data_IF_645558757052
#
_entry.id   IF_645558757052
#
_cell.length_a   1.000
_cell.length_b   1.000
_cell.length_c   1.000
_cell.angle_alpha   90.00
_cell.angle_beta   90.00
_cell.angle_gamma   90.00
#
_symmetry.space_group_name_H-M   'P 1'
#
loop_
_entity.id
_entity.type
_entity.pdbx_description
1 polymer ?
#
# COMPACT_ATOMS: atom_id res chain seq x y z
N UNK A 1 40.72 -4.28 14.99
CA UNK A 1 39.78 -3.50 14.36
C UNK A 1 40.06 -1.92 13.42
N UNK A 2 40.22 -2.29 12.02
CA UNK A 2 40.31 -1.61 11.16
C UNK A 2 39.09 -0.52 11.35
N UNK A 3 38.82 0.42 12.38
CA UNK A 3 37.56 0.90 11.69
C UNK A 3 38.09 2.27 10.94
N UNK A 4 38.30 2.48 9.44
CA UNK A 4 38.18 3.44 8.78
C UNK A 4 36.97 4.16 8.75
N UNK A 5 36.67 5.16 9.84
CA UNK A 5 35.17 6.31 9.26
C UNK A 5 33.92 5.94 9.43
N UNK A 6 33.68 6.34 10.77
CA UNK A 6 32.21 6.65 10.96
C UNK A 6 31.85 6.95 12.44
N UNK A 7 32.49 8.00 12.68
CA UNK A 7 32.31 8.78 14.42
C UNK A 7 31.45 8.75 14.38
N UNK A 8 30.32 8.03 14.80
CA UNK A 8 28.79 8.44 15.79
C UNK A 8 28.29 7.81 16.78
N UNK A 9 28.81 7.22 17.70
CA UNK A 9 28.91 7.20 19.14
C UNK A 9 28.15 5.94 19.77
N UNK A 10 28.30 4.51 19.08
CA UNK A 10 27.33 3.74 18.77
C UNK A 10 28.14 2.42 19.14
N UNK A 11 29.23 2.58 19.14
CA UNK A 11 30.20 1.86 19.72
C UNK A 11 30.89 1.77 21.29
N UNK A 12 30.64 1.89 22.07
CA UNK A 12 31.11 2.41 23.67
C UNK A 12 31.35 0.90 24.37
N UNK A 13 30.30 -0.25 24.02
CA UNK A 13 30.43 -1.23 25.32
C UNK A 13 30.54 -2.57 24.21
N UNK A 14 30.97 -2.65 23.70
CA UNK A 14 31.24 -4.30 22.63
C UNK A 14 32.19 -5.35 23.18
N UNK A 15 33.28 -4.57 24.52
CA UNK A 15 34.01 -5.36 24.93
C UNK A 15 33.59 -6.29 26.12
N UNK A 16 32.66 -5.87 26.60
CA UNK A 16 31.72 -6.38 27.39
C UNK A 16 30.65 -7.52 26.78
N UNK A 17 30.60 -7.90 25.92
CA UNK A 17 29.34 -8.65 25.09
C UNK A 17 30.37 -9.84 24.90
N UNK A 18 31.75 -8.99 24.57
CA UNK A 18 32.42 -10.71 23.78
C UNK A 18 33.05 -11.54 25.06
N UNK A 19 33.30 -10.47 26.27
CA UNK A 19 34.03 -11.54 27.23
C UNK A 19 33.35 -12.50 28.26
N UNK A 20 31.81 -12.25 27.23
CA UNK A 20 31.14 -13.71 28.12
C UNK A 20 30.40 -14.79 27.18
N UNK A 21 30.74 -14.60 26.07
CA UNK A 21 31.09 -15.68 24.99
C UNK A 21 31.92 -16.26 24.00
N UNK A 22 33.46 -16.40 24.84
CA UNK A 22 34.56 -16.62 24.56
C UNK A 22 34.82 -16.89 23.09
N UNK A 23 34.16 -15.71 22.29
CA UNK A 23 34.56 -15.25 20.93
C UNK A 23 35.86 -14.22 21.03
N UNK A 24 36.61 -14.79 20.10
CA UNK A 24 38.38 -13.75 19.75
C UNK A 24 38.06 -12.98 18.73
N UNK A 25 38.18 -12.08 18.89
CA UNK A 25 37.60 -10.22 18.31
C UNK A 25 38.28 -10.17 16.91
N UNK A 26 39.13 -10.94 17.21
CA UNK A 26 40.55 -11.11 16.02
C UNK A 26 39.77 -11.73 14.27
N UNK A 27 38.40 -12.18 14.73
CA UNK A 27 37.63 -12.75 13.48
C UNK A 27 36.53 -12.26 13.08
N UNK A 28 36.36 -11.12 13.22
CA UNK A 28 35.18 -10.57 13.20
C UNK A 28 35.42 -9.24 11.85
N UNK A 29 34.94 -9.56 10.75
CA UNK A 29 35.30 -8.84 9.62
C UNK A 29 33.99 -8.08 9.21
N UNK A 30 33.79 -6.82 9.74
CA UNK A 30 32.45 -6.35 9.16
C UNK A 30 32.92 -6.04 7.80
N UNK A 31 32.35 -6.49 6.66
CA UNK A 31 31.89 -5.72 5.58
C UNK A 31 30.98 -4.84 5.28
N UNK A 32 31.06 -3.55 5.70
CA UNK A 32 30.38 -2.57 5.40
C UNK A 32 29.81 -2.42 4.25
N UNK A 33 28.21 -2.40 3.95
CA UNK A 33 27.58 -2.30 2.31
C UNK A 33 27.71 -3.44 1.95
N UNK A 34 27.17 -4.74 2.37
CA UNK A 34 27.10 -5.59 1.93
C UNK A 34 24.97 -5.80 2.39
N UNK A 35 24.48 -6.09 1.69
CA UNK A 35 22.99 -6.30 1.55
C UNK A 35 22.61 -7.60 1.67
N UNK A 36 21.94 -8.04 2.66
CA UNK A 36 21.45 -9.27 3.36
C UNK A 36 19.81 -9.31 3.30
N UNK A 37 19.20 -10.91 2.91
CA UNK A 37 17.86 -10.46 2.94
C UNK A 37 17.56 -11.16 4.38
N UNK A 38 16.35 -10.82 4.59
CA UNK A 38 15.77 -11.10 6.13
C UNK A 38 14.15 -12.04 5.88
N UNK A 39 14.38 -13.20 5.98
CA UNK A 39 12.96 -14.14 5.60
C UNK A 39 12.46 -14.29 6.84
N UNK A 40 10.86 -14.77 7.10
CA UNK A 40 10.04 -15.13 8.40
C UNK A 40 9.25 -16.46 7.83
N UNK A 41 9.35 -17.78 8.28
CA UNK A 41 8.85 -18.46 8.84
C UNK A 41 7.54 -18.55 10.02
N UNK A 42 6.49 -17.75 8.95
CA UNK A 42 5.61 -17.52 10.57
C UNK A 42 4.79 -18.76 11.13
N UNK A 43 4.94 -20.04 10.86
CA UNK A 43 4.20 -20.97 11.03
C UNK A 43 3.34 -20.72 10.79
N UNK A 44 2.39 -20.62 9.53
CA UNK A 44 0.52 -20.50 9.41
C UNK A 44 0.49 -18.83 9.92
N UNK A 45 1.02 -18.02 10.52
CA UNK A 45 1.03 -16.73 11.20
C UNK A 45 1.08 -15.96 9.74
N UNK A 46 0.67 -14.43 9.78
CA UNK A 46 0.96 -13.67 9.01
C UNK A 46 1.85 -12.16 9.40
N UNK A 47 2.65 -11.95 8.36
CA UNK A 47 3.61 -10.96 8.88
C UNK A 47 3.14 -9.48 9.18
N UNK A 48 3.81 -8.74 10.26
CA UNK A 48 3.61 -7.07 9.81
C UNK A 48 4.33 -6.66 8.49
N UNK A 49 3.67 -5.76 7.86
CA UNK A 49 4.16 -5.49 6.77
C UNK A 49 5.17 -3.91 6.92
N UNK A 50 5.31 -3.52 8.11
CA UNK A 50 6.87 -3.02 8.51
C UNK A 50 7.47 -3.85 8.94
N UNK A 51 7.70 -5.50 9.01
CA UNK A 51 9.32 -5.84 9.27
C UNK A 51 9.87 -5.96 8.15
N UNK A 52 10.72 -5.46 8.02
CA UNK A 52 12.05 -5.05 6.65
C UNK A 52 12.10 -6.80 6.32
N UNK A 53 12.45 -6.57 4.95
CA UNK A 53 13.15 -8.08 3.95
C UNK A 53 14.08 -8.36 3.86
N UNK A 54 15.30 -6.89 4.00
CA UNK A 54 16.65 -6.81 3.76
C UNK A 54 17.21 -5.36 4.93
N UNK A 55 18.68 -6.01 5.22
CA UNK A 55 19.61 -5.01 5.92
C UNK A 55 20.49 -5.11 5.12
N UNK A 56 21.64 -3.62 5.05
CA UNK A 56 22.68 -3.41 4.74
C UNK A 56 23.78 -3.24 6.20
N UNK A 57 24.59 -3.89 5.85
CA UNK A 57 25.63 -3.72 7.01
C UNK A 57 25.95 -2.65 7.08
N UNK A 58 26.05 -2.00 8.60
CA UNK A 58 26.88 -0.59 8.54
C UNK A 58 26.12 0.56 8.26
N UNK A 59 24.86 0.55 7.57
CA UNK A 59 23.65 1.34 6.45
C UNK A 59 22.41 0.87 7.07
N UNK A 60 22.07 0.32 7.58
CA UNK A 60 20.77 -0.01 7.48
C UNK A 60 20.39 0.10 9.11
N UNK A 61 20.03 1.51 9.57
CA UNK A 61 19.19 1.92 11.21
C UNK A 61 18.70 0.15 11.98
N UNK A 62 18.96 0.13 13.44
CA UNK A 62 18.73 -0.46 14.19
C UNK A 62 16.94 -0.60 13.57
N UNK A 63 16.27 -1.94 13.81
CA UNK A 63 14.68 -2.08 13.52
C UNK A 63 14.27 -2.64 14.88
N UNK A 64 12.80 -2.43 15.30
CA UNK A 64 12.22 -3.79 15.79
C UNK A 64 11.38 -4.66 14.97
N UNK A 65 11.07 -5.52 15.57
CA UNK A 65 10.75 -6.33 14.45
C UNK A 65 9.11 -6.58 15.08
N UNK A 66 7.90 -5.96 14.63
CA UNK A 66 6.45 -6.16 14.54
C UNK A 66 5.99 -7.51 15.14
N UNK A 67 5.70 -7.72 15.84
CA UNK A 67 4.58 -9.04 15.90
C UNK A 67 4.06 -9.14 14.81
N UNK A 68 3.78 -10.89 14.39
CA UNK A 68 2.86 -11.30 13.21
C UNK A 68 1.25 -11.83 14.33
N UNK A 69 0.57 -11.90 13.21
CA UNK A 69 -0.80 -12.44 13.73
C UNK A 69 -1.11 -13.54 13.20
N UNK A 70 -1.30 -14.60 14.43
CA UNK A 70 -2.04 -15.80 13.74
C UNK A 70 -3.19 -15.87 14.51
N UNK A 71 -4.80 -16.57 13.79
CA UNK A 71 -5.80 -17.03 14.47
C UNK A 71 -5.61 -17.92 15.22
N UNK A 72 -6.40 -18.18 16.33
CA UNK A 72 -6.32 -19.11 17.42
C UNK A 72 -4.85 -19.41 18.52
N UNK A 73 -3.90 -18.73 18.03
CA UNK A 73 -2.72 -18.55 18.43
C UNK A 73 -2.30 -16.87 18.83
N UNK A 74 -1.71 -17.18 20.26
CA UNK A 74 -0.82 -15.61 20.93
C UNK A 74 0.15 -15.98 20.42
N UNK A 75 0.84 -14.65 19.62
CA UNK A 75 2.35 -14.83 19.57
C UNK A 75 3.47 -14.12 21.10
N UNK A 76 4.37 -15.43 20.57
CA UNK A 76 5.28 -15.55 21.81
C UNK A 76 6.78 -15.06 21.82
N UNK A 77 7.33 -15.19 20.73
CA UNK A 77 8.32 -14.31 20.59
C UNK A 77 9.04 -14.96 19.19
N UNK A 78 10.10 -13.80 18.51
CA UNK A 78 10.69 -14.63 17.20
C UNK A 78 11.77 -15.59 17.85
N UNK A 79 12.40 -16.07 17.13
CA UNK A 79 13.83 -17.31 17.09
C UNK A 79 14.45 -17.14 15.65
N UNK A 80 15.96 -16.77 15.78
CA UNK A 80 16.53 -17.55 14.44
C UNK A 80 16.58 -18.92 14.11
N UNK A 81 17.01 -19.00 13.30
CA UNK A 81 17.30 -20.29 12.74
C UNK A 81 17.94 -21.69 13.54
N UNK A 82 18.48 -21.35 14.47
CA UNK A 82 19.34 -21.86 15.55
C UNK A 82 18.37 -21.93 17.15
N UNK A 83 17.51 -21.48 16.35
CA UNK A 83 15.78 -21.49 18.05
C UNK A 83 16.07 -20.65 19.20
N UNK A 84 17.71 -19.59 19.02
CA UNK A 84 17.63 -18.34 19.94
C UNK A 84 16.64 -17.11 19.85
N UNK A 85 16.56 -17.02 21.34
CA UNK A 85 15.25 -15.46 21.03
C UNK A 85 16.21 -14.25 20.46
N UNK A 86 15.26 -14.33 19.75
CA UNK A 86 15.58 -13.13 18.85
C UNK A 86 15.35 -11.75 20.05
N UNK A 87 16.58 -10.71 19.66
CA UNK A 87 16.34 -9.42 20.89
C UNK A 87 15.17 -8.40 20.33
N UNK A 88 14.30 -7.54 20.66
CA UNK A 88 13.54 -6.90 20.49
C UNK A 88 14.24 -5.88 19.15
N UNK A 89 15.42 -5.54 19.20
CA UNK A 89 15.96 -4.59 17.89
C UNK A 89 17.24 -4.99 17.31
N UNK A 90 17.22 -5.40 15.84
CA UNK A 90 18.04 -5.79 14.98
C UNK A 90 18.37 -5.27 13.97
N UNK A 91 19.87 -5.12 13.49
CA UNK A 91 20.64 -5.76 13.34
C UNK A 91 21.59 -5.53 14.13
N UNK A 92 22.68 -5.49 15.61
CA UNK A 92 23.99 -5.54 15.69
C UNK A 92 24.89 -6.43 15.02
N UNK A 93 26.05 -6.02 14.38
CA UNK A 93 26.97 -6.74 14.18
C UNK A 93 26.50 -8.06 12.87
N UNK A 94 25.94 -8.22 12.83
CA UNK A 94 25.44 -9.45 12.14
C UNK A 94 25.67 -9.36 10.62
N UNK A 95 26.28 -10.40 9.99
CA UNK A 95 26.65 -10.49 8.59
C UNK A 95 26.10 -11.38 7.95
N UNK A 96 25.34 -12.08 6.97
CA UNK A 96 24.61 -13.12 6.01
C UNK A 96 23.38 -12.84 6.70
N UNK A 97 22.49 -13.83 5.93
CA UNK A 97 20.99 -13.83 6.04
C UNK A 97 20.70 -14.33 6.85
N UNK A 98 18.76 -13.59 7.42
CA UNK A 98 18.33 -14.05 8.60
C UNK A 98 17.19 -15.02 8.48
N UNK A 99 16.66 -16.14 9.07
CA UNK A 99 15.56 -16.41 9.14
C UNK A 99 14.74 -16.34 10.05
N UNK A 100 13.93 -15.58 10.42
CA UNK A 100 13.10 -15.13 11.75
C UNK A 100 12.58 -16.37 11.59
N UNK A 101 12.06 -17.11 12.64
CA UNK A 101 10.62 -17.82 12.89
C UNK A 101 9.93 -17.83 14.51
N UNK A 102 8.56 -17.36 13.99
CA UNK A 102 7.05 -17.08 14.76
C UNK A 102 7.35 -18.32 15.65
N UNK A 103 7.22 -18.19 17.05
CA UNK A 103 6.93 -19.00 18.01
C UNK A 103 5.24 -18.79 18.64
N UNK A 104 4.30 -19.66 18.79
CA UNK A 104 2.85 -19.64 18.88
C UNK A 104 2.58 -20.20 20.19
N UNK A 105 1.80 -19.85 20.93
CA UNK A 105 0.73 -20.48 21.88
C UNK A 105 -0.30 -20.48 21.28
N UNK A 106 -1.07 -21.75 21.30
CA UNK A 106 -2.35 -21.98 20.97
C UNK A 106 -3.29 -21.53 22.29
N UNK A 107 -4.07 -20.74 21.79
CA UNK A 107 -4.99 -20.17 22.97
C UNK A 107 -6.17 -20.88 23.60
N UNK A 108 -6.01 -22.09 24.76
CA UNK A 108 -6.70 -22.14 25.18
C UNK A 108 -7.93 -21.87 25.19
N UNK A 109 -9.01 -23.05 24.67
CA UNK A 109 -10.53 -22.31 24.91
C UNK A 109 -11.33 -22.15 26.29
N UNK A 110 -10.89 -21.05 26.71
CA UNK A 110 -11.69 -20.91 28.20
C UNK A 110 -12.04 -19.00 28.37
N UNK A 111 -12.35 -18.35 27.56
CA UNK A 111 -12.81 -17.03 27.76
C UNK A 111 -13.65 -16.48 26.73
N UNK A 112 -14.17 -15.64 26.36
CA UNK A 112 -14.92 -15.40 25.25
C UNK A 112 -14.47 -13.82 25.48
N UNK A 113 -13.56 -13.78 24.30
CA UNK A 113 -12.57 -13.13 23.34
C UNK A 113 -12.75 -13.29 22.30
N UNK A 114 -14.20 -12.03 21.87
CA UNK A 114 -14.29 -11.54 20.69
C UNK A 114 -13.16 -11.59 19.81
N UNK A 115 -12.17 -12.86 18.85
CA UNK A 115 -11.25 -12.57 18.27
C UNK A 115 -11.73 -11.49 17.57
N UNK A 116 -11.62 -10.15 16.66
CA UNK A 116 -12.35 -9.75 15.87
C UNK A 116 -11.41 -9.86 14.78
N UNK A 117 -12.37 -10.91 13.90
CA UNK A 117 -11.58 -11.22 12.84
C UNK A 117 -10.74 -10.08 11.93
N UNK A 118 -9.78 -9.50 11.41
CA UNK A 118 -8.99 -8.53 10.73
C UNK A 118 -10.23 -8.00 9.41
N UNK A 119 -10.73 -7.35 9.89
CA UNK A 119 -12.03 -6.53 9.36
C UNK A 119 -11.45 -5.75 7.78
N UNK A 120 -11.54 -6.66 6.98
CA UNK A 120 -10.81 -6.43 5.84
C UNK A 120 -11.80 -5.71 4.95
N UNK A 121 -11.39 -4.70 4.17
CA UNK A 121 -12.15 -3.25 3.69
C UNK A 121 -11.58 -3.78 1.93
N UNK A 122 -12.51 -3.66 1.16
CA UNK A 122 -12.11 -3.15 -0.59
C UNK A 122 -11.94 -1.61 -0.78
N UNK A 123 -11.10 -1.19 -1.32
CA UNK A 123 -11.26 0.56 -1.83
C UNK A 123 -10.75 0.26 -3.45
N UNK A 124 -11.48 1.40 -4.26
CA UNK A 124 -11.69 0.94 -5.44
C UNK A 124 -11.70 2.72 -5.92
N UNK A 125 -11.67 3.49 -7.26
CA UNK A 125 -11.87 4.71 -7.76
C UNK A 125 -12.88 4.91 -8.02
N UNK A 126 -13.82 3.69 -8.10
CA UNK A 126 -15.21 3.35 -8.79
C UNK A 126 -15.73 1.98 -8.63
N UNK A 127 -17.12 2.20 -8.44
CA UNK A 127 -18.35 1.37 -8.31
C UNK A 127 -18.32 1.16 -9.87
N UNK A 128 -18.50 1.99 -11.08
CA UNK A 128 -18.96 1.55 -12.12
C UNK A 128 -17.70 1.79 -13.13
N UNK A 129 -17.49 0.71 -14.04
CA UNK A 129 -16.75 0.79 -14.93
C UNK A 129 -17.19 -0.05 -16.56
N UNK A 130 -16.43 1.00 -17.27
CA UNK A 130 -17.11 0.87 -18.57
C UNK A 130 -16.52 -0.89 -19.41
N UNK A 131 -16.98 -1.22 -20.53
CA UNK A 131 -17.11 -2.82 -20.95
C UNK A 131 -15.76 -2.58 -21.42
N UNK A 132 -14.88 -3.64 -21.13
CA UNK A 132 -13.47 -3.61 -22.33
C UNK A 132 -12.20 -2.59 -21.36
N UNK A 133 -13.00 -2.05 -20.26
CA UNK A 133 -12.07 -1.58 -19.41
C UNK A 133 -11.49 -2.07 -18.16
N UNK A 134 -10.63 -1.37 -17.32
CA UNK A 134 -10.10 -2.00 -16.12
C UNK A 134 -10.44 -1.10 -15.27
N UNK A 135 -10.41 -1.43 -13.43
CA UNK A 135 -10.34 -0.71 -12.58
C UNK A 135 -8.92 -1.48 -11.47
N UNK A 136 -8.59 -0.53 -10.71
CA UNK A 136 -7.68 -1.31 -9.51
C UNK A 136 -8.64 -1.28 -8.89
N UNK A 137 -8.64 -2.41 -7.64
CA UNK A 137 -8.71 -2.44 -6.27
C UNK A 137 -7.81 -2.92 -5.28
N UNK A 138 -7.99 -2.11 -3.94
CA UNK A 138 -7.18 -2.50 -2.67
C UNK A 138 -7.57 -3.25 -1.60
N UNK A 139 -6.93 -3.85 -0.88
CA UNK A 139 -7.81 -4.43 0.36
C UNK A 139 -6.98 -3.91 1.53
N UNK A 140 -7.28 -3.15 2.67
CA UNK A 140 -7.00 -2.35 3.86
C UNK A 140 -7.57 -3.17 4.76
N UNK A 141 -6.73 -3.37 5.87
CA UNK A 141 -7.42 -2.95 7.29
C UNK A 141 -7.54 -2.31 8.07
N UNK A 142 -7.38 -2.63 9.34
CA UNK A 142 -7.17 -1.47 10.11
C UNK A 142 -5.28 -0.74 10.30
N UNK A 143 -4.34 -1.65 10.00
CA UNK A 143 -3.06 -1.37 10.44
C UNK A 143 -2.61 -1.01 8.63
N UNK A 144 -3.41 -0.83 7.85
CA UNK A 144 -3.29 -0.70 6.27
C UNK A 144 -3.26 -1.40 5.03
N UNK A 145 -2.53 -1.33 3.87
CA UNK A 145 -2.94 -1.90 2.68
C UNK A 145 -2.58 -3.33 2.76
N UNK A 146 -2.84 -4.32 2.34
CA UNK A 146 -2.58 -5.85 2.53
C UNK A 146 -1.58 -6.41 1.42
N UNK A 147 -1.03 -6.34 1.64
CA UNK A 147 0.17 -6.92 0.24
C UNK A 147 -0.45 -8.05 -0.62
N UNK A 148 -0.78 -8.04 -2.03
CA UNK A 148 -1.85 -8.27 -2.76
C UNK A 148 -1.33 -9.87 -2.75
N UNK A 149 0.07 -10.12 -2.34
CA UNK A 149 0.27 -11.39 -2.44
C UNK A 149 -0.16 -12.25 -1.62
N UNK A 150 -0.72 -12.00 -0.44
CA UNK A 150 -1.43 -12.44 0.15
C UNK A 150 -2.74 -12.67 0.24
N UNK A 151 -3.39 -12.70 -0.75
CA UNK A 151 -4.85 -12.15 -1.12
C UNK A 151 -4.90 -13.30 -2.28
N UNK A 152 -6.65 -13.44 -1.92
CA UNK A 152 -6.95 -14.66 -2.93
C UNK A 152 -8.38 -14.07 -3.22
N UNK A 153 -8.14 -13.57 -4.80
CA UNK A 153 -9.08 -12.47 -5.80
C UNK A 153 -10.12 -13.51 -5.97
N UNK A 154 -11.80 -13.03 -6.19
CA UNK A 154 -12.54 -13.89 -6.96
C UNK A 154 -13.66 -12.75 -7.47
N UNK A 155 -13.70 -13.39 -8.57
CA UNK A 155 -15.47 -12.78 -8.91
C UNK A 155 -16.46 -13.49 -9.19
N UNK A 156 -17.42 -13.29 -9.19
CA UNK A 156 -18.92 -13.74 -8.59
C UNK A 156 -19.55 -14.31 -10.11
N UNK A 157 -18.82 -13.49 -11.21
CA UNK A 157 -19.23 -14.21 -12.51
C UNK A 157 -17.99 -13.71 -13.69
N UNK A 158 -17.20 -14.48 -13.92
CA UNK A 158 -15.92 -14.39 -14.84
C UNK A 158 -16.49 -13.98 -16.18
N UNK A 159 -17.39 -13.99 -16.80
CA UNK A 159 -18.05 -13.86 -18.00
C UNK A 159 -18.40 -12.85 -18.09
N UNK A 160 -18.58 -11.64 -16.99
CA UNK A 160 -18.70 -10.46 -16.87
C UNK A 160 -17.93 -9.53 -16.51
N UNK A 161 -17.06 -10.14 -15.55
CA UNK A 161 -15.14 -9.36 -15.30
C UNK A 161 -14.70 -10.50 -14.77
N UNK A 162 -13.33 -10.55 -15.15
CA UNK A 162 -12.36 -11.15 -14.38
C UNK A 162 -11.25 -10.19 -13.06
N UNK A 163 -10.58 -10.81 -12.28
CA UNK A 163 -9.95 -10.34 -11.63
C UNK A 163 -8.68 -11.05 -11.69
N UNK A 164 -7.03 -10.76 -11.00
CA UNK A 164 -5.92 -11.04 -11.28
C UNK A 164 -5.38 -10.82 -9.94
N UNK A 165 -4.37 -11.60 -9.84
CA UNK A 165 -3.54 -11.42 -8.44
C UNK A 165 -3.44 -10.19 -7.53
N UNK A 166 -3.17 -9.25 -8.36
CA UNK A 166 -2.77 -7.99 -7.72
C UNK A 166 -4.28 -6.95 -7.87
N UNK A 167 -5.63 -7.66 -8.13
CA UNK A 167 -6.93 -6.98 -7.85
C UNK A 167 -6.95 -6.11 -8.98
N UNK A 168 -6.59 -6.11 -9.88
CA UNK A 168 -6.75 -5.78 -11.57
C UNK A 168 -8.40 -6.17 -12.21
N UNK A 169 -9.24 -5.67 -12.07
CA UNK A 169 -10.43 -6.42 -12.51
C UNK A 169 -10.87 -5.34 -13.82
N UNK A 170 -11.01 -6.46 -14.84
CA UNK A 170 -11.27 -6.41 -16.28
C UNK A 170 -12.28 -7.06 -16.62
N UNK A 171 -13.04 -5.85 -17.28
CA UNK A 171 -14.62 -6.08 -17.94
C UNK A 171 -14.79 -6.61 -19.13
N UNK A 172 -15.49 -7.56 -19.27
CA UNK A 172 -15.75 -8.07 -20.90
C UNK A 172 -16.36 -7.28 -21.77
N UNK A 173 -16.23 -6.99 -23.05
CA UNK A 173 -16.71 -6.64 -24.26
C UNK A 173 -18.50 -7.07 -23.70
N UNK A 174 -19.68 -6.44 -24.25
CA UNK A 174 -20.87 -6.72 -24.64
C UNK A 174 -21.55 -6.79 -22.83
N UNK A 175 -20.80 -6.85 -21.87
CA UNK A 175 -21.30 -6.95 -20.49
C UNK A 175 -22.54 -5.86 -19.84
N UNK A 176 -22.42 -4.74 -20.87
CA UNK A 176 -23.12 -3.62 -20.23
C UNK A 176 -24.52 -3.53 -19.47
N UNK A 177 -24.16 -2.93 -18.64
CA UNK A 177 -25.65 -3.09 -17.49
C UNK A 177 -25.36 -4.34 -16.39
N UNK A 178 -24.74 -4.55 -16.47
CA UNK A 178 -24.16 -6.21 -15.79
C UNK A 178 -23.49 -6.07 -14.70
N UNK A 179 -23.61 -6.52 -13.62
CA UNK A 179 -23.54 -6.49 -12.15
C UNK A 179 -21.97 -7.79 -11.30
N UNK A 180 -21.44 -7.49 -10.93
CA UNK A 180 -20.10 -8.38 -10.72
C UNK A 180 -20.11 -7.81 -8.80
N UNK A 181 -19.51 -8.94 -7.98
CA UNK A 181 -19.19 -9.08 -6.85
C UNK A 181 -18.05 -9.28 -6.91
N UNK A 182 -16.57 -8.49 -6.74
CA UNK A 182 -15.57 -9.29 -6.52
C UNK A 182 -15.27 -9.23 -5.36
N UNK A 183 -14.68 -10.84 -4.28
CA UNK A 183 -14.12 -10.84 -3.20
C UNK A 183 -12.99 -11.33 -3.10
N UNK A 184 -11.90 -10.56 -1.84
CA UNK A 184 -10.63 -10.85 -1.53
C UNK A 184 -10.53 -11.08 -0.20
N UNK A 185 -10.12 -12.51 0.10
CA UNK A 185 -10.09 -13.13 0.93
C UNK A 185 -8.47 -13.44 1.64
N UNK A 186 -7.95 -13.48 2.90
CA UNK A 186 -6.71 -13.83 3.38
C UNK A 186 -6.56 -15.01 2.68
N UNK A 187 -5.28 -15.20 2.06
CA UNK A 187 -4.81 -16.88 1.53
C UNK A 187 -4.74 -17.87 3.31
N UNK A 188 -4.27 -17.19 3.91
CA UNK A 188 -3.98 -17.73 5.11
C UNK A 188 -4.92 -18.09 6.61
N UNK A 189 -6.25 -17.08 6.19
CA UNK A 189 -7.68 -17.43 6.93
C UNK A 189 -8.98 -16.86 5.86
N UNK A 190 -9.34 -17.62 4.98
CA UNK A 190 -10.48 -17.58 4.15
C UNK A 190 -11.72 -16.92 4.65
N UNK A 191 -11.70 -16.87 6.03
CA UNK A 191 -13.06 -16.41 6.25
C UNK A 191 -12.84 -14.88 6.94
N UNK A 192 -11.63 -14.48 6.34
CA UNK A 192 -11.31 -13.18 6.67
C UNK A 192 -11.48 -12.67 5.12
N UNK A 193 -12.70 -12.24 4.59
CA UNK A 193 -12.91 -11.76 3.30
C UNK A 193 -13.76 -10.44 3.19
N UNK A 194 -13.36 -9.84 2.07
CA UNK A 194 -14.56 -8.63 1.87
C UNK A 194 -15.01 -8.46 0.45
N UNK A 195 -16.13 -8.32 0.26
CA UNK A 195 -16.81 -7.95 -1.07
C UNK A 195 -16.77 -6.46 -1.56
N UNK A 196 -16.73 -6.52 -3.01
CA UNK A 196 -16.83 -4.75 -3.38
C UNK A 196 -17.58 -5.17 -4.83
N UNK A 197 -18.88 -4.91 -5.02
CA UNK A 197 -19.99 -4.83 -6.01
C UNK A 197 -19.25 -3.24 -7.14
N UNK A 198 -19.30 -4.34 -8.55
CA UNK A 198 -18.82 -2.92 -9.70
C UNK A 198 -20.43 -3.51 -10.29
N UNK A 199 -20.34 -2.51 -11.40
CA UNK A 199 -21.29 -2.63 -12.96
C UNK A 199 -20.61 -1.86 -13.76
N UNK A 200 -20.81 -2.72 -15.02
CA UNK A 200 -20.08 -2.38 -16.12
C UNK A 200 -21.32 -1.33 -16.47
N UNK A 201 -20.96 -0.31 -16.81
CA UNK A 201 -21.65 0.51 -18.09
C UNK A 201 -21.41 0.61 -19.52
N UNK A 202 -22.65 0.67 -20.58
CA UNK A 202 -22.58 0.48 -21.69
C UNK A 202 -21.62 0.93 -22.67
N UNK A 203 -21.17 2.33 -22.39
CA UNK A 203 -20.61 2.68 -23.45
C UNK A 203 -18.77 3.52 -22.50
N UNK A 204 -17.75 3.52 -22.66
CA UNK A 204 -17.10 4.12 -22.13
C UNK A 204 -16.98 6.19 -22.72
N UNK A 205 -16.77 6.63 -21.82
CA UNK A 205 -15.99 7.89 -22.33
C UNK A 205 -14.94 8.34 -23.31
N UNK A 206 -15.12 8.91 -23.75
CA UNK A 206 -14.62 9.03 -25.40
C UNK A 206 -13.80 10.40 -25.40
N UNK A 207 -14.28 11.86 -24.73
CA UNK A 207 -13.20 12.84 -24.38
C UNK A 207 -13.91 13.55 -23.46
N UNK A 208 -12.65 14.41 -23.14
CA UNK A 208 -13.18 15.48 -21.67
C UNK A 208 -12.38 16.26 -22.40
N UNK A 209 -12.82 18.13 -21.90
CA UNK A 209 -12.43 18.88 -21.93
C UNK A 209 -12.65 19.71 -20.39
N UNK A 210 -12.07 20.63 -20.33
CA UNK A 210 -11.95 21.73 -19.22
C UNK A 210 -12.01 23.15 -20.02
N UNK A 211 -12.85 23.80 -18.85
CA UNK A 211 -13.24 25.08 -18.85
C UNK A 211 -13.31 25.87 -17.82
N UNK A 212 -12.80 26.77 -18.04
CA UNK A 212 -12.75 27.99 -17.26
C UNK A 212 -11.52 29.50 -16.86
N UNK A 213 -11.31 30.08 -16.16
CA UNK A 213 -10.49 31.31 -16.46
C UNK A 213 -8.92 31.08 -15.81
N UNK A 214 -8.31 31.00 -17.01
CA UNK A 214 -6.96 30.49 -17.18
C UNK A 214 -5.56 31.27 -16.06
N UNK A 215 -6.25 32.16 -15.42
CA UNK A 215 -5.51 32.81 -14.47
C UNK A 215 -6.64 33.40 -13.18
N UNK A 216 -6.22 33.05 -11.71
CA UNK A 216 -6.55 33.40 -10.76
C UNK A 216 -5.38 34.22 -9.81
N UNK A 217 -6.21 35.21 -9.22
CA UNK A 217 -5.76 35.78 -7.60
C UNK A 217 -5.98 35.27 -6.72
N UNK A 218 -4.47 34.67 -5.95
CA UNK A 218 -4.31 34.48 -4.64
C UNK A 218 -5.37 34.50 -4.20
N UNK A 219 -5.58 33.92 -2.71
CA UNK A 219 -7.04 33.31 -2.26
C UNK A 219 -8.22 33.95 -2.48
N UNK A 220 -8.29 33.63 -4.34
CA UNK A 220 -9.75 33.44 -4.99
C UNK A 220 -9.93 32.23 -4.92
N UNK A 221 -11.44 31.59 -5.51
CA UNK A 221 -11.77 30.54 -6.14
C UNK A 221 -12.13 30.78 -7.26
N UNK A 222 -12.16 29.72 -8.27
CA UNK A 222 -12.72 29.74 -9.47
C UNK A 222 -13.53 28.20 -9.60
N UNK A 223 -14.51 27.78 -10.06
CA UNK A 223 -15.21 26.57 -10.58
C UNK A 223 -14.66 26.11 -12.19
N UNK A 224 -13.84 25.30 -11.94
CA UNK A 224 -13.82 24.93 -13.59
C UNK A 224 -14.88 23.88 -14.09
N UNK A 225 -15.17 23.68 -15.23
CA UNK A 225 -16.44 23.04 -16.02
C UNK A 225 -15.71 22.18 -16.88
N UNK A 226 -15.87 20.80 -16.31
CA UNK A 226 -15.54 19.25 -17.09
C UNK A 226 -16.52 18.94 -18.28
N UNK A 227 -16.58 19.20 -19.14
CA UNK A 227 -17.71 18.54 -20.40
C UNK A 227 -17.14 16.88 -20.80
N UNK A 228 -18.27 16.12 -20.69
CA UNK A 228 -17.54 14.67 -20.62
C UNK A 228 -18.27 14.12 -21.96
N UNK A 229 -17.35 13.84 -22.83
CA UNK A 229 -18.13 12.71 -23.91
C UNK A 229 -18.56 11.56 -23.94
N UNK A 230 -19.34 10.36 -24.42
CA UNK A 230 -19.56 9.17 -24.12
C UNK A 230 -20.73 8.83 -25.14
N UNK A 231 -21.07 8.41 -25.79
CA UNK A 231 -23.05 7.75 -26.12
C UNK A 231 -23.52 7.17 -24.94
N UNK A 232 -24.66 7.21 -25.35
CA UNK A 232 -25.67 6.26 -24.01
C UNK A 232 -25.25 5.71 -23.30
N UNK A 233 -25.41 5.67 -21.53
CA UNK A 233 -24.70 5.22 -21.08
C UNK A 233 -23.20 4.83 -20.59
N UNK A 234 -22.78 5.86 -20.77
CA UNK A 234 -21.23 6.24 -20.43
C UNK A 234 -21.18 6.70 -18.85
N UNK A 235 -20.37 6.32 -18.24
CA UNK A 235 -20.27 6.71 -16.64
C UNK A 235 -19.64 8.32 -17.06
N UNK A 236 -19.95 9.32 -17.05
CA UNK A 236 -19.58 10.84 -17.27
C UNK A 236 -19.13 11.49 -15.78
N UNK A 237 -18.60 10.70 -14.91
CA UNK A 237 -18.26 11.26 -13.88
C UNK A 237 -16.39 11.33 -14.08
N UNK A 238 -15.98 12.04 -13.40
CA UNK A 238 -14.83 12.78 -13.41
C UNK A 238 -14.23 13.10 -12.00
N UNK A 239 -12.85 12.54 -11.75
CA UNK A 239 -12.25 12.89 -10.35
C UNK A 239 -10.86 14.06 -11.08
N UNK A 240 -10.90 15.01 -9.98
CA UNK A 240 -10.12 16.38 -10.02
C UNK A 240 -8.88 16.11 -9.32
N UNK A 241 -8.05 16.68 -9.80
CA UNK A 241 -6.54 16.26 -9.08
C UNK A 241 -5.93 18.20 -9.79
N UNK A 242 -5.04 18.60 -8.46
CA UNK A 242 -3.75 19.55 -8.87
C UNK A 242 -2.38 18.98 -8.49
N UNK A 243 -1.85 19.92 -10.10
CA UNK A 243 -0.73 19.12 -9.69
C UNK A 243 0.41 19.46 -8.19
N UNK A 244 0.07 20.33 -8.07
CA UNK A 244 0.30 21.04 -6.35
C UNK A 244 -0.90 21.48 -5.18
N UNK A 245 -1.05 20.53 -4.56
CA UNK A 245 -1.84 21.10 -3.62
C UNK A 245 -1.40 22.44 -2.83
N UNK A 246 -0.07 22.70 -2.78
CA UNK A 246 0.29 23.60 -1.44
C UNK A 246 0.10 25.54 -2.57
N UNK A 247 0.21 25.12 -3.69
CA UNK A 247 -0.34 25.97 -4.81
C UNK A 247 -1.74 26.52 -4.65
N UNK A 248 -2.69 25.48 -5.66
CA UNK A 248 -3.94 25.27 -5.17
C UNK A 248 -4.43 24.06 -5.27
N UNK A 249 -5.71 23.83 -4.51
CA UNK A 249 -6.53 22.72 -4.05
C UNK A 249 -7.75 23.27 -5.22
N UNK A 250 -8.31 21.92 -5.21
CA UNK A 250 -9.27 21.31 -6.14
C UNK A 250 -10.52 20.31 -5.76
N UNK A 251 -11.58 20.63 -5.60
CA UNK A 251 -12.77 19.68 -4.93
C UNK A 251 -13.08 18.83 -5.99
N UNK A 252 -13.93 17.75 -5.18
CA UNK A 252 -14.83 16.68 -6.33
C UNK A 252 -16.17 17.55 -7.20
N UNK A 253 -16.01 18.99 -6.46
CA UNK A 253 -17.03 19.36 -8.00
C UNK A 253 -16.50 20.04 -8.60
N UNK A 254 -14.90 20.29 -8.94
CA UNK A 254 -14.25 21.06 -9.59
C UNK A 254 -14.11 22.69 -8.94
N UNK A 255 -14.56 22.78 -7.85
CA UNK A 255 -14.12 24.10 -7.46
C UNK A 255 -12.53 24.28 -6.82
N UNK A 256 -11.54 25.34 -7.71
CA UNK A 256 -10.16 25.64 -7.63
C UNK A 256 -10.05 26.51 -6.68
N UNK A 257 -9.22 26.71 -5.46
CA UNK A 257 -8.63 27.60 -4.94
C UNK A 257 -7.44 27.87 -5.00
N UNK A 258 -6.87 28.76 -5.18
CA UNK A 258 -5.54 29.58 -5.53
C UNK A 258 -5.21 29.52 -3.96
N UNK A 259 -3.64 29.21 -3.27
CA UNK A 259 -3.19 29.40 -1.90
C UNK A 259 -1.76 30.52 -2.27
N UNK A 260 -1.83 31.34 -1.22
CA UNK A 260 -1.13 32.12 -0.98
C UNK A 260 0.77 31.84 -1.35
N UNK A 261 0.89 30.65 -1.17
CA UNK A 261 2.59 29.71 -0.94
C UNK A 261 2.41 29.29 -3.24
N UNK A 262 1.42 29.95 -4.14
CA UNK A 262 0.82 29.70 -5.39
C UNK A 262 1.13 30.99 -6.18
N UNK A 263 1.56 31.93 -5.23
CA UNK A 263 1.62 33.15 -5.81
C UNK A 263 3.02 33.26 -6.97
N UNK A 264 2.77 33.84 -8.76
CA UNK A 264 3.75 33.68 -9.56
C UNK A 264 3.77 32.10 -10.38
N UNK A 265 3.03 31.25 -9.46
CA UNK A 265 3.26 29.42 -9.96
C UNK A 265 2.62 29.23 -11.29
N UNK A 266 2.46 28.52 -11.68
CA UNK A 266 1.34 27.90 -12.63
C UNK A 266 1.24 26.38 -11.86
N UNK A 267 -0.32 26.18 -12.23
CA UNK A 267 -0.62 25.13 -11.74
C UNK A 267 -1.49 24.01 -12.98
N UNK A 268 -1.75 23.10 -12.74
CA UNK A 268 -2.32 21.97 -13.91
C UNK A 268 -3.31 21.35 -13.00
N UNK A 269 -4.53 21.22 -13.31
CA UNK A 269 -5.72 21.15 -12.90
C UNK A 269 -6.07 19.53 -13.59
N UNK A 270 -6.28 18.76 -13.30
CA UNK A 270 -6.77 17.75 -14.26
C UNK A 270 -7.78 16.75 -13.53
N UNK A 271 -8.90 16.77 -14.91
CA UNK A 271 -9.89 15.96 -14.59
C UNK A 271 -9.27 14.37 -15.10
N UNK A 272 -10.18 13.29 -14.25
CA UNK A 272 -9.63 11.75 -15.12
C UNK A 272 -11.47 11.38 -14.84
N UNK A 273 -11.37 10.56 -16.06
CA UNK A 273 -13.04 10.14 -15.86
C UNK A 273 -12.81 8.96 -15.32
N UNK A 274 -13.41 8.53 -13.84
CA UNK A 274 -13.96 7.21 -13.22
C UNK A 274 -14.34 5.51 -14.22
N UNK A 275 -14.69 6.16 -15.24
CA UNK A 275 -15.25 4.67 -15.98
C UNK A 275 -13.92 3.86 -16.32
N UNK A 276 -13.11 4.05 -16.09
CA UNK A 276 -12.00 3.44 -16.67
C UNK A 276 -10.96 3.24 -17.77
N UNK A 277 -12.32 3.97 -18.61
CA UNK A 277 -11.20 4.91 -20.16
C UNK A 277 -10.03 5.32 -20.19
N UNK A 278 -10.02 5.36 -19.08
CA UNK A 278 -8.34 6.53 -19.12
C UNK A 278 -8.10 7.74 -19.70
N UNK A 279 -9.71 8.34 -20.28
CA UNK A 279 -9.35 9.64 -20.61
C UNK A 279 -9.01 11.03 -19.41
N UNK A 280 -8.25 11.74 -19.63
CA UNK A 280 -8.02 12.79 -18.73
C UNK A 280 -8.09 14.35 -19.87
N UNK A 281 -8.76 15.38 -18.97
CA UNK A 281 -7.88 16.65 -19.76
C UNK A 281 -7.53 17.17 -18.61
N UNK A 282 -6.08 18.13 -18.94
CA UNK A 282 -5.29 18.72 -18.10
C UNK A 282 -5.82 20.21 -18.61
N UNK A 283 -5.94 21.63 -17.72
CA UNK A 283 -6.10 22.97 -17.69
C UNK A 283 -4.94 23.54 -16.58
N UNK A 284 -4.19 24.11 -17.25
CA UNK A 284 -3.19 25.21 -16.70
C UNK A 284 -3.88 26.29 -16.05
N UNK A 285 -3.30 26.73 -15.24
CA UNK A 285 -3.71 28.16 -14.33
C UNK A 285 -2.83 28.91 -13.99
N UNK A 286 -1.90 30.19 -14.69
CA UNK A 286 -1.56 30.77 -13.78
C UNK A 286 -1.79 31.76 -12.33
N UNK A 287 -1.18 31.81 -11.02
CA UNK A 287 -1.44 32.41 -10.00
C UNK A 287 -0.73 33.55 -10.00
N UNK A 288 -1.49 34.57 -9.47
CA UNK A 288 -1.08 35.93 -9.62
C UNK A 288 -1.60 36.88 -8.07
#
# INVERSE_FOLDING_TARGET
IKGTGATSGWYTNWSEWFEDTGFSVSQVEFRTGSTHTISYNLNGGINDPANPVSYTVGVTAPFTLKNPVRNGYTFVKWVDQNGYRVKATEPYGLSGNFVYIAIWEKNSTTTNVTSSQPKLTITGTTRKVAVGKKTKLQVKTSSGVVNPSNLIWTSSNKKVATVNSSGVVTFKKKTGGKRVVITAALKNNRNAKATYKLTATKNPVTKITISGKKTMKINKSQRLKAKVSGKSGAYKTVKWTSSNNKYATVTSKGQVKALKAGKGKTVTITASALDGSGKKARFKIKLK
#
